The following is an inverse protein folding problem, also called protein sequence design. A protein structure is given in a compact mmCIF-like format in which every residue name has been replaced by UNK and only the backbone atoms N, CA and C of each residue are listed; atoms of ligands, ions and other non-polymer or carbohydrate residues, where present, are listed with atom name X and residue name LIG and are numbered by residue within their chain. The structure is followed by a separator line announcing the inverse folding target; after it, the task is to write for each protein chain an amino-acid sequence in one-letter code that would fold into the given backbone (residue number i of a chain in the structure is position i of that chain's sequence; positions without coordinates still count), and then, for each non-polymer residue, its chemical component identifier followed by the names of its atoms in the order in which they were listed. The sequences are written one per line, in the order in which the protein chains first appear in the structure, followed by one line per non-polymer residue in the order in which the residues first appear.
data_IF_630631946656
#
_entry.id   IF_630631946656
#
_cell.length_a   1.000
_cell.length_b   1.000
_cell.length_c   1.000
_cell.angle_alpha   90.00
_cell.angle_beta   90.00
_cell.angle_gamma   90.00
#
_symmetry.space_group_name_H-M   'P 1'
#
loop_
_entity.id
_entity.type
_entity.pdbx_description
1 polymer ?
#
# COMPACT_ATOMS: atom_id res chain seq x y z
N UNK A 1 -53.32 61.04 69.48
CA UNK A 1 -54.19 60.04 69.01
C UNK A 1 -54.27 59.97 67.51
N UNK A 2 -54.92 60.48 66.70
CA UNK A 2 -55.41 60.14 64.82
C UNK A 2 -53.98 60.43 64.61
N UNK A 3 -53.26 61.74 64.59
CA UNK A 3 -51.85 62.07 64.39
C UNK A 3 -50.43 61.40 64.12
N UNK A 4 -50.68 60.88 65.74
CA UNK A 4 -49.86 59.99 66.20
C UNK A 4 -50.06 58.53 65.38
N UNK A 5 -51.00 58.06 65.36
CA UNK A 5 -51.24 56.64 64.40
C UNK A 5 -50.71 56.73 63.29
N UNK A 6 -50.85 58.46 62.30
CA UNK A 6 -50.94 58.32 61.01
C UNK A 6 -49.06 58.93 61.13
N UNK A 7 -48.48 58.70 61.55
CA UNK A 7 -47.35 59.18 61.62
C UNK A 7 -46.22 58.08 61.94
N UNK A 8 -46.82 57.14 62.52
CA UNK A 8 -46.35 55.68 63.10
C UNK A 8 -46.74 55.39 62.01
N UNK A 9 -47.71 55.18 61.26
CA UNK A 9 -48.06 54.56 59.97
C UNK A 9 -47.29 54.54 58.83
N UNK A 10 -47.19 56.32 58.35
CA UNK A 10 -45.98 56.22 57.68
C UNK A 10 -44.39 55.60 57.25
N UNK A 11 -44.27 55.95 59.57
CA UNK A 11 -42.80 55.64 59.58
C UNK A 11 -42.54 54.16 59.33
N UNK A 12 -43.62 53.09 59.44
CA UNK A 12 -44.01 51.58 58.93
C UNK A 12 -44.11 52.03 57.43
N UNK A 13 -44.26 52.29 56.97
CA UNK A 13 -44.50 52.16 55.57
C UNK A 13 -42.79 52.61 55.03
N UNK A 14 -42.21 53.68 54.93
CA UNK A 14 -40.91 54.08 55.30
C UNK A 14 -40.09 52.59 55.25
N UNK A 15 -40.28 52.08 56.63
CA UNK A 15 -39.18 51.22 56.83
C UNK A 15 -39.64 49.68 56.23
N UNK A 16 -41.21 49.50 55.68
CA UNK A 16 -41.26 48.47 54.95
C UNK A 16 -40.92 48.25 53.03
N UNK A 17 -40.59 49.81 52.77
CA UNK A 17 -40.20 50.05 51.90
C UNK A 17 -38.58 49.92 51.60
N UNK A 18 -37.98 50.47 52.58
CA UNK A 18 -36.58 49.62 53.47
C UNK A 18 -36.09 48.30 53.32
N UNK A 19 -36.90 47.56 53.74
CA UNK A 19 -36.94 46.18 53.84
C UNK A 19 -36.50 45.74 52.58
N UNK A 20 -37.33 45.80 51.89
CA UNK A 20 -38.60 45.64 50.67
C UNK A 20 -37.09 45.87 49.33
N UNK A 21 -36.63 47.17 49.83
CA UNK A 21 -35.26 47.30 48.54
C UNK A 21 -34.18 46.64 49.24
N UNK A 22 -34.06 46.62 50.29
CA UNK A 22 -32.99 45.63 50.67
C UNK A 22 -33.12 44.52 50.29
N UNK A 23 -34.38 43.74 50.61
CA UNK A 23 -34.36 42.78 50.07
C UNK A 23 -34.19 42.13 48.49
N UNK A 24 -34.99 43.26 47.23
CA UNK A 24 -34.37 42.92 46.05
C UNK A 24 -33.44 42.91 45.94
N UNK A 25 -32.32 44.06 46.35
CA UNK A 25 -30.97 44.44 46.27
C UNK A 25 -30.07 42.90 46.35
N UNK A 26 -30.20 42.25 47.48
CA UNK A 26 -29.95 41.23 48.13
C UNK A 26 -30.19 39.76 47.21
N UNK A 27 -31.19 39.81 46.40
CA UNK A 27 -31.94 39.01 45.57
C UNK A 27 -31.26 38.92 44.08
N UNK A 28 -31.20 40.50 43.88
CA UNK A 28 -30.65 40.43 42.63
C UNK A 28 -28.49 39.98 42.64
N UNK A 29 -28.14 40.45 43.60
CA UNK A 29 -26.81 40.20 44.09
C UNK A 29 -26.65 38.67 43.96
N UNK A 30 -27.41 37.61 45.03
CA UNK A 30 -27.28 36.54 44.61
C UNK A 30 -27.95 35.82 43.11
N UNK A 31 -28.39 36.43 42.48
CA UNK A 31 -28.69 35.62 41.21
C UNK A 31 -27.79 35.94 40.44
N UNK A 32 -27.02 37.29 40.50
CA UNK A 32 -25.41 37.29 39.69
C UNK A 32 -24.56 36.69 40.36
N UNK A 33 -24.51 36.42 41.38
CA UNK A 33 -23.68 35.48 41.83
C UNK A 33 -23.55 33.78 41.95
N UNK A 34 -24.93 33.76 41.57
CA UNK A 34 -25.50 32.13 40.51
C UNK A 34 -25.24 32.18 39.63
N UNK A 35 -25.53 32.95 38.85
CA UNK A 35 -25.44 32.44 37.26
C UNK A 35 -24.20 32.93 36.67
N UNK A 36 -22.69 33.55 37.23
CA UNK A 36 -21.76 33.61 37.70
C UNK A 36 -20.73 32.10 37.82
N UNK A 37 -21.52 31.48 39.27
CA UNK A 37 -20.85 30.10 39.34
C UNK A 37 -21.26 29.40 38.52
N UNK A 38 -22.90 29.17 38.43
CA UNK A 38 -22.95 28.16 36.79
C UNK A 38 -22.42 28.59 35.53
N UNK A 39 -22.13 29.75 35.28
CA UNK A 39 -21.48 29.62 34.06
C UNK A 39 -20.10 29.26 33.98
N UNK A 40 -19.22 29.74 35.44
CA UNK A 40 -18.28 28.98 35.14
C UNK A 40 -18.27 27.05 35.28
N UNK A 41 -19.09 26.80 35.89
CA UNK A 41 -19.04 25.12 36.38
C UNK A 41 -19.12 24.67 34.59
N UNK A 42 -20.44 25.54 34.17
CA UNK A 42 -20.28 25.27 32.49
C UNK A 42 -18.91 24.98 31.44
N UNK A 43 -18.36 26.18 31.85
CA UNK A 43 -17.12 26.66 31.12
C UNK A 43 -16.36 25.90 31.66
N UNK A 44 -16.12 24.92 32.72
CA UNK A 44 -15.19 24.39 33.08
C UNK A 44 -15.32 22.66 32.78
N UNK A 45 -16.77 22.18 32.85
CA UNK A 45 -17.16 20.63 32.38
C UNK A 45 -16.97 21.09 30.51
N UNK A 46 -17.21 21.97 30.09
CA UNK A 46 -17.05 22.14 28.29
C UNK A 46 -15.65 21.96 27.97
N UNK A 47 -14.62 22.92 28.84
CA UNK A 47 -13.22 22.66 28.53
C UNK A 47 -12.92 21.19 28.80
N UNK A 48 -12.97 20.28 30.02
CA UNK A 48 -13.19 19.03 30.22
C UNK A 48 -13.13 18.30 29.21
N UNK A 49 -14.85 18.07 28.65
CA UNK A 49 -15.36 17.44 27.67
C UNK A 49 -14.44 17.59 26.23
N UNK A 50 -13.95 19.03 26.06
CA UNK A 50 -13.23 19.02 24.53
C UNK A 50 -11.83 18.58 25.10
N UNK A 51 -11.07 19.10 25.97
CA UNK A 51 -9.58 17.91 25.89
C UNK A 51 -10.05 16.80 25.70
N UNK A 52 -10.90 15.99 26.57
CA UNK A 52 -11.00 14.47 26.58
C UNK A 52 -11.02 14.07 24.77
N UNK A 53 -12.46 14.82 24.60
CA UNK A 53 -12.45 14.24 22.88
C UNK A 53 -11.08 14.79 21.99
N UNK A 54 -10.21 15.30 22.68
CA UNK A 54 -8.68 15.73 21.65
C UNK A 54 -8.25 14.42 21.95
N UNK A 55 -8.08 13.90 22.94
CA UNK A 55 -7.28 12.77 23.34
C UNK A 55 -7.58 11.47 22.54
N UNK A 56 -9.12 11.79 23.07
CA UNK A 56 -9.38 10.59 22.04
C UNK A 56 -9.96 10.14 20.71
N UNK A 57 -9.94 11.63 20.15
CA UNK A 57 -9.44 11.65 18.69
C UNK A 57 -8.04 11.06 18.53
N UNK A 58 -6.82 11.93 18.94
CA UNK A 58 -5.37 11.18 19.07
C UNK A 58 -5.36 9.90 18.88
N UNK A 59 -5.97 9.29 19.89
CA UNK A 59 -5.53 7.66 20.05
C UNK A 59 -6.57 7.35 18.92
N UNK A 60 -7.48 7.36 18.88
CA UNK A 60 -7.92 6.73 17.29
C UNK A 60 -7.25 7.14 15.94
N UNK A 61 -6.53 8.24 15.64
CA UNK A 61 -6.41 8.59 14.64
C UNK A 61 -4.66 7.69 15.03
N UNK A 62 -3.91 7.62 15.96
CA UNK A 62 -2.92 6.68 16.04
C UNK A 62 -2.88 4.97 15.76
N UNK A 63 -4.37 4.47 16.52
CA UNK A 63 -4.59 3.54 15.93
C UNK A 63 -4.79 3.24 14.71
N UNK A 64 -5.58 4.07 13.93
CA UNK A 64 -5.41 4.26 12.30
C UNK A 64 -4.90 3.97 11.91
N UNK A 65 -3.32 4.49 11.95
CA UNK A 65 -2.39 4.93 11.33
C UNK A 65 -1.56 3.58 11.35
N UNK A 66 -1.26 3.08 12.86
CA UNK A 66 -0.75 1.68 13.01
C UNK A 66 -1.15 0.67 12.17
N UNK A 67 -2.71 0.75 12.46
CA UNK A 67 -3.00 -0.63 11.71
C UNK A 67 -3.23 0.05 10.07
N UNK A 68 -3.23 1.34 9.77
CA UNK A 68 -2.94 0.98 8.11
C UNK A 68 -1.48 0.50 7.44
N UNK A 69 -0.77 1.41 8.47
CA UNK A 69 0.69 1.02 8.19
C UNK A 69 1.01 -0.88 8.21
N UNK A 70 0.47 -1.31 9.40
CA UNK A 70 0.53 -2.92 9.35
C UNK A 70 0.37 -3.64 7.81
N UNK A 71 -0.93 -2.71 7.67
CA UNK A 71 -1.73 -3.45 6.52
C UNK A 71 -0.94 -3.13 5.08
N UNK A 72 -0.19 -2.08 5.04
CA UNK A 72 0.43 -1.63 3.85
C UNK A 72 1.69 -2.54 3.76
N UNK A 73 2.47 -2.74 5.23
CA UNK A 73 3.29 -3.39 4.86
C UNK A 73 2.88 -5.39 4.68
N UNK A 74 1.81 -5.78 5.23
CA UNK A 74 1.05 -7.21 4.94
C UNK A 74 0.77 -7.02 3.75
N UNK A 75 0.41 -6.21 2.87
CA UNK A 75 0.64 -6.30 1.06
C UNK A 75 1.38 -6.05 0.70
N UNK A 76 2.48 -5.24 0.58
CA UNK A 76 3.58 -5.09 0.03
C UNK A 76 4.60 -6.22 0.25
N UNK A 77 4.35 -7.24 1.17
CA UNK A 77 4.83 -8.60 1.39
C UNK A 77 3.94 -9.25 0.60
N UNK A 78 2.96 -9.14 0.63
CA UNK A 78 2.12 -10.32 -0.42
C UNK A 78 2.64 -10.20 -2.11
N UNK A 79 2.39 -9.02 -2.06
CA UNK A 79 3.18 -8.04 -3.91
C UNK A 79 4.20 -8.90 -4.48
N UNK A 80 5.07 -9.16 -3.18
CA UNK A 80 6.71 -9.03 -3.52
C UNK A 80 6.67 -10.72 -3.46
N UNK A 81 5.81 -11.70 -2.91
CA UNK A 81 5.83 -12.98 -2.80
C UNK A 81 5.38 -13.43 -4.57
N UNK A 82 3.88 -12.79 -4.72
CA UNK A 82 3.11 -13.11 -6.36
C UNK A 82 4.28 -12.65 -6.92
N UNK A 83 5.36 -11.53 -6.97
CA UNK A 83 6.00 -11.32 -8.09
C UNK A 83 7.11 -12.55 -8.23
N UNK A 84 7.81 -12.50 -6.93
CA UNK A 84 8.95 -13.73 -7.05
C UNK A 84 8.14 -14.98 -7.62
N UNK A 85 7.09 -15.13 -7.56
CA UNK A 85 6.53 -16.56 -7.59
C UNK A 85 5.99 -16.31 -9.13
N UNK A 86 5.58 -15.70 -9.98
CA UNK A 86 5.78 -15.24 -10.92
C UNK A 86 6.59 -15.50 -12.24
N UNK A 87 7.79 -14.77 -11.53
CA UNK A 87 9.13 -14.76 -11.96
C UNK A 87 9.49 -15.79 -12.02
N UNK A 88 9.28 -16.76 -11.03
CA UNK A 88 9.48 -18.71 -11.28
C UNK A 88 8.92 -19.15 -11.71
N UNK A 89 7.55 -19.31 -12.03
CA UNK A 89 6.76 -19.71 -13.21
C UNK A 89 7.19 -19.29 -14.92
N UNK A 90 7.38 -18.19 -14.96
CA UNK A 90 7.92 -17.51 -16.11
C UNK A 90 9.29 -18.34 -16.83
N UNK A 91 10.38 -18.17 -15.56
CA UNK A 91 11.37 -18.99 -16.17
C UNK A 91 11.53 -20.16 -16.13
N UNK A 92 10.52 -20.91 -15.38
CA UNK A 92 10.08 -22.63 -15.24
C UNK A 92 9.33 -22.98 -16.85
N UNK A 93 8.30 -21.91 -17.39
CA UNK A 93 7.73 -22.06 -18.02
C UNK A 93 9.14 -21.44 -19.62
N UNK A 94 9.56 -20.79 -19.59
CA UNK A 94 10.63 -20.36 -20.48
C UNK A 94 11.66 -21.68 -20.61
N UNK A 95 12.29 -21.86 -19.69
CA UNK A 95 12.90 -22.90 -19.33
C UNK A 95 12.72 -24.55 -20.27
N UNK A 96 11.12 -24.54 -20.33
CA UNK A 96 10.45 -25.71 -20.86
C UNK A 96 10.29 -25.50 -21.74
N UNK A 97 9.98 -24.53 -22.46
CA UNK A 97 10.31 -24.16 -23.49
C UNK A 97 11.22 -23.99 -24.80
N UNK A 98 12.60 -23.55 -23.94
CA UNK A 98 13.48 -23.86 -24.62
C UNK A 98 14.31 -25.16 -24.36
N UNK A 99 14.21 -25.82 -23.52
CA UNK A 99 14.39 -27.24 -23.66
C UNK A 99 13.68 -27.95 -25.26
N UNK A 100 11.72 -27.75 -25.28
CA UNK A 100 11.57 -27.84 -26.63
C UNK A 100 11.98 -27.66 -27.77
N UNK A 101 12.97 -26.49 -27.59
CA UNK A 101 13.24 -25.88 -28.95
C UNK A 101 14.43 -26.91 -29.25
N UNK A 102 15.41 -26.81 -28.62
CA UNK A 102 16.71 -28.06 -28.43
C UNK A 102 16.43 -29.45 -29.29
N UNK A 103 15.13 -29.42 -29.34
CA UNK A 103 14.96 -30.67 -30.17
C UNK A 103 14.09 -30.91 -31.33
N UNK A 104 13.55 -29.27 -31.53
CA UNK A 104 12.60 -29.22 -32.67
C UNK A 104 12.75 -29.40 -34.21
N UNK A 105 12.06 -29.90 -34.59
CA UNK A 105 12.46 -30.30 -36.13
C UNK A 105 12.70 -28.52 -36.99
N UNK A 106 11.63 -28.18 -36.51
CA UNK A 106 12.25 -26.22 -37.15
C UNK A 106 13.02 -26.21 -36.87
N UNK A 107 13.65 -25.74 -35.97
CA UNK A 107 14.78 -25.31 -35.83
C UNK A 107 16.11 -26.22 -36.16
N UNK A 108 16.00 -26.86 -36.15
CA UNK A 108 16.99 -28.03 -37.06
C UNK A 108 17.00 -28.15 -38.70
N UNK A 109 15.78 -28.03 -39.08
CA UNK A 109 15.58 -27.77 -40.67
C UNK A 109 15.93 -26.33 -41.02
N UNK A 110 16.00 -25.61 -40.46
CA UNK A 110 16.20 -24.10 -40.49
C UNK A 110 17.78 -24.40 -40.17
N UNK A 111 18.06 -24.43 -39.24
CA UNK A 111 19.98 -24.56 -39.15
C UNK A 111 20.63 -25.47 -40.45
N UNK A 112 20.16 -26.11 -40.58
CA UNK A 112 20.58 -27.13 -41.57
C UNK A 112 20.44 -26.47 -43.14
N UNK A 113 19.78 -25.33 -43.30
CA UNK A 113 19.65 -24.48 -44.42
C UNK A 113 20.62 -23.37 -44.35
N UNK A 114 21.15 -22.47 -43.10
CA UNK A 114 21.82 -22.01 -42.23
C UNK A 114 23.40 -22.66 -43.27
N UNK A 115 23.68 -23.88 -42.57
CA UNK A 115 25.12 -24.69 -42.77
C UNK A 115 25.21 -24.90 -44.14
N UNK A 116 24.39 -24.61 -44.65
CA UNK A 116 24.32 -24.77 -46.56
C UNK A 116 24.66 -23.44 -47.04
N UNK A 117 24.11 -22.38 -46.72
CA UNK A 117 23.92 -20.76 -46.85
C UNK A 117 25.47 -20.36 -46.20
N UNK A 118 26.29 -21.16 -45.65
CA UNK A 118 27.37 -20.57 -44.86
C UNK A 118 28.58 -21.23 -45.75
N UNK A 119 28.31 -22.26 -46.51
CA UNK A 119 29.26 -22.87 -46.93
C UNK A 119 29.06 -22.54 -48.56
N UNK A 120 28.18 -21.87 -48.95
CA UNK A 120 27.48 -21.81 -50.45
C UNK A 120 27.34 -22.99 -50.84
N UNK A 121 27.09 -23.64 -50.81
CA UNK A 121 26.14 -24.85 -51.13
C UNK A 121 24.81 -25.22 -51.56
N UNK A 122 24.41 -24.23 -52.49
CA UNK A 122 22.99 -23.51 -53.12
C UNK A 122 22.46 -25.19 -53.57
N UNK A 123 23.39 -25.49 -54.25
CA UNK A 123 22.64 -26.95 -54.67
C UNK A 123 22.83 -27.87 -53.74
N UNK A 124 22.64 -27.76 -52.42
CA UNK A 124 22.55 -28.61 -51.60
C UNK A 124 23.09 -30.20 -51.63
N UNK A 125 24.42 -30.37 -52.13
CA UNK A 125 24.80 -31.20 -52.38
C UNK A 125 26.05 -31.77 -51.08
N UNK A 126 25.98 -31.20 -50.36
CA UNK A 126 26.72 -31.52 -49.27
C UNK A 126 25.90 -32.13 -48.04
N UNK A 127 26.12 -33.52 -47.46
CA UNK A 127 25.33 -34.21 -46.71
C UNK A 127 25.82 -33.64 -45.28
N UNK A 128 24.87 -33.27 -44.39
CA UNK A 128 24.51 -32.99 -43.36
C UNK A 128 24.45 -34.39 -42.14
N UNK A 129 25.62 -34.50 -41.48
CA UNK A 129 25.07 -35.68 -40.37
C UNK A 129 24.48 -35.00 -39.24
N UNK A 130 23.46 -35.39 -39.10
CA UNK A 130 22.71 -35.07 -37.77
C UNK A 130 22.52 -35.87 -36.63
N UNK A 131 23.61 -35.85 -35.33
CA UNK A 131 23.91 -36.80 -34.60
C UNK A 131 23.05 -36.05 -33.42
N UNK A 132 21.79 -37.09 -32.96
CA UNK A 132 20.90 -37.39 -32.07
C UNK A 132 21.69 -37.09 -30.54
N UNK A 133 21.70 -36.26 -29.69
CA UNK A 133 22.70 -36.33 -28.14
C UNK A 133 21.60 -36.40 -27.50
N UNK A 134 21.96 -36.95 -26.10
CA UNK A 134 20.47 -36.86 -25.07
C UNK A 134 20.40 -35.38 -24.86
N UNK A 135 21.03 -34.13 -25.09
CA UNK A 135 20.14 -33.19 -24.63
C UNK A 135 20.30 -31.85 -25.81
N UNK A 136 20.69 -32.58 -27.25
CA UNK A 136 20.19 -31.66 -28.27
C UNK A 136 20.63 -32.37 -29.44
N UNK A 137 20.64 -31.86 -30.63
CA UNK A 137 20.98 -32.58 -32.27
C UNK A 137 22.32 -31.71 -32.60
N UNK A 138 23.50 -32.09 -32.07
CA UNK A 138 24.92 -31.68 -33.56
C UNK A 138 24.33 -32.14 -34.87
N UNK A 139 24.72 -31.18 -35.62
CA UNK A 139 24.62 -31.03 -37.01
C UNK A 139 25.99 -30.55 -37.50
N UNK A 140 26.42 -31.41 -38.58
CA UNK A 140 27.65 -31.22 -39.03
C UNK A 140 27.83 -31.18 -40.66
N UNK A 141 28.32 -30.38 -41.26
CA UNK A 141 28.95 -30.32 -42.63
C UNK A 141 30.05 -30.57 -42.64
N UNK A 142 30.58 -31.56 -43.97
CA UNK A 142 32.03 -31.28 -44.14
C UNK A 142 32.06 -31.47 -45.43
N UNK A 143 33.25 -30.94 -45.87
CA UNK A 143 33.89 -30.65 -46.99
C UNK A 143 35.61 -30.56 -47.28
N UNK A 144 36.06 -30.68 -48.48
CA UNK A 144 37.28 -31.11 -48.10
C UNK A 144 38.16 -30.13 -47.65
N UNK A 145 38.09 -28.37 -47.42
CA UNK A 145 38.56 -27.57 -46.54
C UNK A 145 38.04 -26.78 -45.28
N UNK A 146 36.88 -27.57 -45.06
CA UNK A 146 36.35 -27.02 -44.03
C UNK A 146 35.30 -27.97 -43.28
N UNK A 147 35.32 -27.96 -41.68
CA UNK A 147 34.24 -28.40 -40.78
C UNK A 147 33.39 -27.73 -40.07
N UNK A 148 31.97 -27.66 -40.31
CA UNK A 148 31.11 -26.79 -39.50
C UNK A 148 30.55 -27.66 -38.61
N UNK A 149 29.85 -27.42 -37.39
CA UNK A 149 29.44 -28.02 -36.30
C UNK A 149 28.55 -26.84 -35.29
N UNK A 150 27.18 -27.04 -35.93
CA UNK A 150 26.65 -26.33 -35.16
C UNK A 150 25.78 -27.48 -33.72
N UNK A 151 25.56 -27.13 -32.72
CA UNK A 151 24.84 -27.76 -31.62
C UNK A 151 23.74 -26.73 -31.21
N UNK A 152 22.24 -27.27 -31.38
CA UNK A 152 21.14 -27.16 -30.78
C UNK A 152 20.87 -26.63 -29.27
N UNK A 153 21.89 -27.38 -28.34
CA UNK A 153 21.61 -27.57 -26.80
C UNK A 153 22.98 -26.10 -26.51
N UNK A 154 24.17 -25.91 -27.16
CA UNK A 154 24.78 -24.74 -27.10
C UNK A 154 23.68 -23.14 -27.25
N UNK A 155 23.13 -22.99 -28.66
CA UNK A 155 22.04 -22.29 -29.00
C UNK A 155 20.87 -21.99 -27.33
N UNK A 156 20.63 -22.77 -27.06
CA UNK A 156 19.34 -23.01 -26.03
C UNK A 156 20.46 -22.35 -24.78
N UNK A 157 21.58 -22.93 -24.61
CA UNK A 157 22.12 -22.33 -23.40
C UNK A 157 22.63 -21.07 -23.14
N UNK A 158 22.81 -20.48 -24.36
CA UNK A 158 23.43 -19.16 -24.69
C UNK A 158 22.24 -18.25 -24.13
N UNK A 159 20.92 -18.50 -25.54
CA UNK A 159 19.83 -17.80 -24.74
C UNK A 159 18.72 -18.30 -23.38
N UNK A 160 19.39 -19.28 -22.44
CA UNK A 160 19.09 -19.07 -20.83
C UNK A 160 20.34 -18.37 -20.28
N UNK A 161 21.41 -18.33 -20.69
CA UNK A 161 22.09 -17.19 -19.91
C UNK A 161 21.51 -15.84 -20.19
N UNK A 162 21.15 -15.25 -21.31
CA UNK A 162 20.43 -14.03 -21.53
C UNK A 162 19.58 -14.30 -20.72
N UNK A 163 18.65 -14.89 -20.33
CA UNK A 163 17.35 -14.94 -19.82
C UNK A 163 17.25 -14.99 -18.29
N UNK A 164 18.44 -15.16 -17.66
CA UNK A 164 18.95 -15.59 -16.27
C UNK A 164 19.75 -14.23 -16.01
N UNK A 165 20.28 -13.10 -16.88
CA UNK A 165 20.53 -11.82 -16.03
C UNK A 165 19.62 -10.98 -16.57
N UNK A 166 18.15 -11.33 -16.90
CA UNK A 166 17.33 -10.14 -16.43
C UNK A 166 16.38 -10.59 -15.29
#
# INVERSE_FOLDING_TARGET
MYQESRALLMAMEDKVTEYQRLLENQILELIEEKERELNESISKEYKKIADEWVDEQMNWFFSAEQILSEKLTEIDRMVSEVKNELKTQIASAVSSRLAKLSQSESLISHLIEVLHAELEDEAKTLKVKRQKMADGVALTIENSDSVVSINTQKIVEELRGVLESI
#
